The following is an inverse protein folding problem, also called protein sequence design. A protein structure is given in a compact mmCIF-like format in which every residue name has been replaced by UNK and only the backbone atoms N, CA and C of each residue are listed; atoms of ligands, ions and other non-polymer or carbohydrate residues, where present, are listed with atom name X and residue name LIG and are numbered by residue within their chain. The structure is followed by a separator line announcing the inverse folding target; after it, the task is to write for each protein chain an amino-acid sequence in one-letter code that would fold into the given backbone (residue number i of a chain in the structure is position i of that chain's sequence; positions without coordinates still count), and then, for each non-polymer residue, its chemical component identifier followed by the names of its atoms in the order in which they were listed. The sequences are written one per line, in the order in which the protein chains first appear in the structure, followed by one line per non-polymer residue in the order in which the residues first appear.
data_IF_660894867663
#
_entry.id   IF_660894867663
#
_cell.length_a   1.000
_cell.length_b   1.000
_cell.length_c   1.000
_cell.angle_alpha   90.00
_cell.angle_beta   90.00
_cell.angle_gamma   90.00
#
_symmetry.space_group_name_H-M   'P 1'
#
loop_
_entity.id
_entity.type
_entity.pdbx_description
1 polymer ?
#
# COMPACT_ATOMS: atom_id res chain seq x y z
N UNK A 1 12.33 10.65 19.25
CA UNK A 1 11.07 10.08 18.52
C UNK A 1 10.52 11.46 17.60
N UNK A 2 10.33 10.97 15.72
CA UNK A 2 9.98 12.09 14.80
C UNK A 2 8.68 12.15 14.49
N UNK A 3 7.50 12.46 14.76
CA UNK A 3 6.69 11.62 14.07
C UNK A 3 6.84 12.08 12.43
N UNK A 4 6.27 11.49 11.66
CA UNK A 4 5.87 11.82 10.12
C UNK A 4 4.82 12.83 9.86
N UNK A 5 4.92 13.95 8.94
CA UNK A 5 4.30 14.90 8.37
C UNK A 5 3.45 14.66 7.48
N UNK A 6 2.14 15.39 7.19
CA UNK A 6 1.68 14.91 5.65
C UNK A 6 2.19 15.85 4.84
N UNK A 7 2.76 15.68 3.92
CA UNK A 7 3.53 15.98 2.65
C UNK A 7 2.41 16.52 1.13
N UNK A 8 1.82 15.64 1.37
CA UNK A 8 0.69 15.91 -0.01
C UNK A 8 -0.62 15.52 0.22
N UNK A 9 -2.03 15.87 -0.06
CA UNK A 9 -3.32 15.43 0.25
C UNK A 9 -3.19 15.12 -1.28
N UNK A 10 -4.50 14.32 -1.41
CA UNK A 10 -4.34 13.77 -3.10
C UNK A 10 -5.88 13.86 -3.09
N UNK A 11 -7.28 13.98 -3.53
CA UNK A 11 -8.12 13.63 -3.41
C UNK A 11 -8.49 12.92 -4.82
N UNK A 12 -8.79 11.43 -4.86
CA UNK A 12 -8.78 10.69 -6.19
C UNK A 12 -9.76 11.12 -7.04
N UNK A 13 -8.96 12.16 -7.96
CA UNK A 13 -9.83 11.97 -9.29
C UNK A 13 -8.71 11.63 -9.87
N UNK A 14 -9.31 10.51 -10.21
CA UNK A 14 -8.34 9.18 -11.05
C UNK A 14 -8.13 9.27 -12.34
N UNK A 15 -7.70 10.56 -12.79
CA UNK A 15 -7.05 11.00 -13.87
C UNK A 15 -5.12 11.39 -14.09
N UNK A 16 -4.89 9.78 -13.89
CA UNK A 16 -3.61 9.91 -14.80
C UNK A 16 -2.14 10.90 -14.06
N UNK A 17 -2.47 10.34 -12.64
CA UNK A 17 -0.53 10.61 -11.96
C UNK A 17 0.01 9.23 -12.34
N UNK A 18 0.43 9.40 -13.60
CA UNK A 18 1.16 7.48 -13.39
C UNK A 18 2.64 7.60 -12.71
N UNK A 19 2.80 7.77 -11.43
CA UNK A 19 3.69 7.19 -10.57
C UNK A 19 3.90 5.19 -10.32
N UNK A 20 4.62 4.99 -11.67
CA UNK A 20 4.63 3.38 -12.00
C UNK A 20 4.73 2.22 -10.63
N UNK A 21 4.20 0.95 -10.86
CA UNK A 21 4.63 0.17 -10.42
C UNK A 21 6.54 0.12 -10.21
N UNK A 22 6.65 -1.17 -9.09
CA UNK A 22 8.55 -0.78 -8.74
C UNK A 22 8.08 -2.27 -8.27
N UNK A 23 9.14 -3.25 -9.27
CA UNK A 23 9.46 -4.54 -8.66
C UNK A 23 11.17 -4.67 -8.40
N UNK A 24 11.99 -4.91 -7.52
CA UNK A 24 13.06 -5.19 -7.55
C UNK A 24 13.68 -6.29 -8.67
N UNK A 25 14.84 -5.85 -9.17
CA UNK A 25 15.58 -6.57 -9.97
C UNK A 25 15.91 -8.11 -10.05
N UNK A 26 15.67 -7.98 -8.73
CA UNK A 26 16.48 -9.74 -8.13
C UNK A 26 14.96 -10.60 -8.20
N UNK A 27 13.91 -9.74 -8.41
CA UNK A 27 12.72 -10.66 -8.22
C UNK A 27 11.76 -10.50 -9.66
N UNK A 28 12.07 -9.88 -10.45
CA UNK A 28 11.24 -9.34 -11.96
C UNK A 28 11.07 -10.76 -12.75
N UNK A 29 11.87 -11.83 -12.41
CA UNK A 29 11.77 -13.00 -13.11
C UNK A 29 11.77 -14.34 -12.71
N UNK A 30 10.97 -14.61 -11.21
CA UNK A 30 10.66 -15.34 -10.54
C UNK A 30 9.43 -16.36 -11.03
N UNK A 31 9.09 -17.59 -10.80
CA UNK A 31 7.61 -18.13 -10.89
C UNK A 31 7.02 -17.10 -10.15
N UNK A 32 5.60 -17.34 -10.94
CA UNK A 32 4.42 -16.59 -10.17
C UNK A 32 3.96 -17.22 -8.77
N UNK A 33 3.29 -16.78 -7.86
CA UNK A 33 3.27 -17.63 -6.72
C UNK A 33 1.79 -16.77 -5.99
N UNK A 34 0.89 -17.54 -6.11
CA UNK A 34 -0.03 -16.53 -5.56
C UNK A 34 -0.13 -16.92 -4.00
N UNK A 35 -0.43 -16.21 -3.38
CA UNK A 35 -1.07 -16.30 -1.57
C UNK A 35 -2.61 -15.79 -1.88
N UNK A 36 -3.31 -16.49 -1.16
CA UNK A 36 -4.95 -16.41 -1.09
C UNK A 36 -5.01 -16.33 0.52
N UNK A 37 -5.50 -15.56 0.76
CA UNK A 37 -6.50 -15.00 2.52
C UNK A 37 -7.69 -15.03 2.56
N UNK A 38 -8.43 -15.80 3.22
CA UNK A 38 -9.84 -15.35 3.33
C UNK A 38 -9.44 -14.27 4.50
N UNK A 39 -10.89 -13.58 4.42
CA UNK A 39 -11.02 -12.51 5.62
C UNK A 39 -11.26 -13.00 6.78
N UNK A 40 -11.09 -14.49 7.29
CA UNK A 40 -11.20 -14.60 8.08
C UNK A 40 -9.88 -15.31 8.50
N UNK A 41 -8.86 -15.50 7.62
CA UNK A 41 -7.47 -15.97 7.72
C UNK A 41 -6.60 -14.88 8.16
N UNK A 42 -7.01 -13.29 7.90
CA UNK A 42 -6.25 -11.82 7.96
C UNK A 42 -6.58 -12.11 9.47
N UNK A 43 -5.06 -11.72 10.32
CA UNK A 43 -5.07 -11.72 11.73
C UNK A 43 -5.71 -10.14 11.92
N UNK A 44 -6.37 -9.93 13.13
CA UNK A 44 -6.62 -9.14 13.40
C UNK A 44 -6.21 -8.46 14.93
N UNK A 45 -6.22 -7.37 15.32
CA UNK A 45 -6.26 -6.54 16.52
C UNK A 45 -7.44 -5.60 16.85
N UNK A 46 -7.48 -5.28 18.20
CA UNK A 46 -8.70 -4.21 18.61
C UNK A 46 -8.21 -3.94 19.64
N UNK A 47 -8.11 -2.41 20.14
CA UNK A 47 -7.79 -1.54 20.87
C UNK A 47 -8.33 -0.19 20.81
N UNK A 48 -9.29 0.44 22.47
CA UNK A 48 -9.43 1.46 22.30
C UNK A 48 -10.23 2.16 21.45
N UNK A 49 -11.02 1.19 20.70
CA UNK A 49 -11.87 1.95 19.68
C UNK A 49 -11.05 1.52 17.71
N UNK A 50 -10.42 1.13 17.90
CA UNK A 50 -9.35 0.94 16.90
C UNK A 50 -9.80 -0.40 16.50
N UNK A 51 -9.91 -0.63 15.38
CA UNK A 51 -10.07 -2.04 14.91
C UNK A 51 -8.73 -2.26 13.27
N UNK A 52 -7.92 -3.18 13.59
CA UNK A 52 -6.60 -3.24 12.68
C UNK A 52 -6.95 -4.56 11.69
N UNK A 53 -6.74 -4.72 10.79
CA UNK A 53 -6.43 -6.15 9.82
C UNK A 53 -5.09 -6.19 9.40
N UNK A 54 -3.72 -7.11 9.51
CA UNK A 54 -2.98 -7.54 9.21
C UNK A 54 -2.44 -8.16 7.79
N UNK A 55 -3.12 -7.38 6.84
CA UNK A 55 -2.72 -7.84 5.19
C UNK A 55 -1.34 -8.31 5.25
N UNK A 56 0.07 -7.20 5.67
CA UNK A 56 1.11 -7.73 5.44
C UNK A 56 1.76 -6.80 6.66
N UNK A 57 2.71 -7.24 7.56
CA UNK A 57 3.43 -6.66 8.14
C UNK A 57 3.24 -6.47 10.03
N UNK A 58 3.24 -5.88 10.54
CA UNK A 58 2.85 -5.80 11.97
C UNK A 58 1.92 -4.90 12.36
N UNK A 59 1.30 -5.05 13.60
CA UNK A 59 0.07 -3.66 14.35
C UNK A 59 -0.11 -4.17 15.39
N UNK A 60 -0.03 -3.80 16.45
CA UNK A 60 -0.47 -3.64 17.65
C UNK A 60 -0.14 -5.33 18.28
N UNK A 61 0.98 -6.19 18.09
CA UNK A 61 1.47 -6.96 18.21
C UNK A 61 1.52 -8.11 17.87
N UNK A 62 0.24 -7.92 16.55
CA UNK A 62 -0.31 -9.04 15.76
C UNK A 62 0.55 -9.16 14.14
N UNK A 63 1.03 -9.93 13.94
CA UNK A 63 1.56 -10.33 12.43
C UNK A 63 0.94 -10.69 11.36
N UNK A 64 1.28 -10.38 10.03
CA UNK A 64 0.76 -11.06 8.93
C UNK A 64 0.81 -12.50 8.94
N UNK A 65 -0.39 -13.44 8.72
CA UNK A 65 0.32 -14.90 8.36
C UNK A 65 1.48 -14.58 7.20
N UNK A 66 1.94 -13.70 5.82
CA UNK A 66 2.18 -14.07 4.73
C UNK A 66 3.46 -13.15 4.81
N UNK A 67 4.44 -13.91 4.51
CA UNK A 67 5.99 -13.55 4.06
C UNK A 67 5.76 -13.01 2.79
N UNK A 68 5.92 -11.50 2.71
CA UNK A 68 6.89 -10.60 1.61
C UNK A 68 7.81 -10.86 1.38
N UNK A 69 8.44 -10.80 -0.03
CA UNK A 69 9.92 -11.28 -0.66
C UNK A 69 10.50 -9.74 -0.26
N UNK A 70 9.57 -9.02 -0.39
CA UNK A 70 10.31 -7.28 -0.19
C UNK A 70 9.07 -6.49 1.38
N UNK A 71 10.18 -5.86 2.23
CA UNK A 71 9.49 -6.14 3.36
C UNK A 71 8.26 -4.74 3.19
N UNK A 72 7.32 -5.01 3.35
CA UNK A 72 5.90 -4.18 3.21
C UNK A 72 4.83 -3.88 4.47
N UNK A 73 4.26 -2.92 4.66
CA UNK A 73 3.05 -2.83 5.40
C UNK A 73 1.85 -2.67 5.14
N UNK A 74 1.08 -3.46 4.73
CA UNK A 74 -0.32 -3.09 4.25
C UNK A 74 -1.25 -3.63 5.65
N UNK A 75 -1.47 -2.45 6.21
CA UNK A 75 -3.15 -2.43 7.14
C UNK A 75 -4.57 -1.93 7.10
N UNK A 76 -5.11 -2.35 7.24
CA UNK A 76 -6.76 -1.93 7.04
C UNK A 76 -7.35 -1.55 8.31
N UNK A 77 -7.60 0.08 8.79
CA UNK A 77 -8.01 0.43 9.87
C UNK A 77 -9.11 0.97 9.98
N UNK A 78 -9.81 0.25 10.93
CA UNK A 78 -11.12 1.16 11.32
C UNK A 78 -11.47 1.62 12.48
N UNK A 79 -11.58 2.90 12.58
CA UNK A 79 -11.85 3.94 13.99
C UNK A 79 -12.75 4.31 14.74
N UNK A 80 -13.33 3.49 15.47
CA UNK A 80 -14.49 4.93 15.89
C UNK A 80 -14.96 6.02 16.26
N UNK A 81 -15.98 6.73 16.89
CA UNK A 81 -15.57 7.80 16.29
C UNK A 81 -14.85 8.45 17.96
N UNK A 82 -13.74 9.43 17.81
CA UNK A 82 -12.92 9.92 18.93
C UNK A 82 -11.80 9.11 19.01
N UNK A 83 -11.78 7.93 18.32
CA UNK A 83 -10.83 7.21 18.29
C UNK A 83 -9.98 7.70 17.64
N UNK A 84 -8.39 6.88 18.34
CA UNK A 84 -7.05 7.45 17.64
C UNK A 84 -6.54 6.48 17.27
N UNK A 85 -5.01 6.19 16.44
CA UNK A 85 -3.78 5.44 16.45
C UNK A 85 -2.88 5.88 16.85
N UNK A 86 -1.36 5.40 17.12
CA UNK A 86 -0.39 5.76 16.19
C UNK A 86 0.29 4.06 15.67
N UNK A 87 0.91 4.19 14.42
CA UNK A 87 1.09 3.30 14.10
C UNK A 87 2.75 3.18 13.73
N UNK A 88 3.68 2.53 13.88
CA UNK A 88 5.01 3.01 13.67
C UNK A 88 5.47 2.18 12.58
N UNK A 89 6.30 3.09 11.39
CA UNK A 89 6.62 2.94 10.61
C UNK A 89 8.27 3.13 10.30
N UNK A 90 9.16 2.59 9.98
CA UNK A 90 10.44 2.29 10.03
C UNK A 90 10.54 3.87 9.17
N UNK A 91 11.80 4.84 9.47
CA UNK A 91 11.81 5.94 9.11
C UNK A 91 12.37 5.93 7.58
N UNK A 92 13.16 4.80 7.24
CA UNK A 92 13.75 4.77 6.41
C UNK A 92 12.67 4.29 4.93
N UNK A 93 11.10 4.16 5.42
CA UNK A 93 10.37 3.55 4.39
C UNK A 93 9.37 4.88 3.89
N UNK A 94 9.13 4.65 2.68
CA UNK A 94 7.50 5.47 2.31
C UNK A 94 6.53 4.73 2.80
N UNK A 95 5.59 6.06 2.99
CA UNK A 95 4.12 5.28 3.46
C UNK A 95 3.39 6.16 3.10
N UNK A 96 2.25 5.77 2.57
CA UNK A 96 0.72 6.57 2.37
C UNK A 96 -0.51 5.64 3.24
N UNK A 97 -1.45 6.88 3.48
CA UNK A 97 -2.62 6.16 3.77
C UNK A 97 -3.60 6.40 2.19
N UNK A 98 -4.51 5.50 2.30
CA UNK A 98 -5.36 5.69 1.27
C UNK A 98 -6.77 5.85 2.36
N UNK A 99 -8.03 6.44 1.99
CA UNK A 99 -9.32 6.60 3.39
C UNK A 99 -10.27 6.02 2.08
N UNK A 100 -11.10 5.50 3.08
CA UNK A 100 -11.79 4.27 2.09
C UNK A 100 -13.00 5.38 2.43
N UNK A 101 -13.79 5.45 4.13
CA UNK A 101 -14.54 5.80 4.38
C UNK A 101 -14.75 7.10 5.69
N UNK A 102 -15.59 7.75 5.91
CA UNK A 102 -15.41 8.77 6.80
C UNK A 102 -14.72 10.20 6.21
N UNK A 103 -15.22 11.19 6.92
CA UNK A 103 -14.87 12.62 6.21
C UNK A 103 -13.90 13.62 7.03
N UNK A 104 -13.53 12.73 8.27
CA UNK A 104 -13.15 13.57 9.42
C UNK A 104 -11.72 13.24 10.16
N UNK A 105 -11.04 12.40 9.09
CA UNK A 105 -9.88 12.09 9.40
C UNK A 105 -8.83 13.17 9.65
N UNK A 106 -7.90 13.13 10.89
CA UNK A 106 -6.81 13.87 11.05
C UNK A 106 -5.30 12.73 11.08
N UNK A 107 -4.72 13.03 9.83
CA UNK A 107 -3.68 12.00 9.48
C UNK A 107 -2.35 12.66 9.93
N UNK A 108 -2.21 14.02 11.20
CA UNK A 108 -1.06 14.64 11.62
C UNK A 108 -1.49 15.50 13.08
N UNK A 109 -0.43 14.89 13.28
CA UNK A 109 -0.14 15.69 14.70
C UNK A 109 0.06 17.45 14.85
N UNK A 110 0.26 18.09 13.82
CA UNK A 110 0.81 19.25 13.28
C UNK A 110 -0.27 20.06 13.20
N UNK A 111 -0.52 19.66 12.14
CA UNK A 111 -1.92 19.96 11.35
C UNK A 111 -3.29 19.62 11.65
N UNK A 112 -4.32 20.21 11.76
CA UNK A 112 -5.53 19.51 11.92
C UNK A 112 -6.45 19.58 10.88
N UNK A 113 -6.13 19.84 10.09
CA UNK A 113 -7.01 19.63 8.77
C UNK A 113 -7.62 18.10 8.47
N UNK A 114 -8.44 18.04 8.20
CA UNK A 114 -9.71 16.65 7.94
C UNK A 114 -9.16 16.12 6.49
N UNK A 115 -9.46 14.98 6.63
CA UNK A 115 -9.39 14.13 5.34
C UNK A 115 -10.41 13.47 5.20
N UNK A 116 -10.97 13.16 3.54
CA UNK A 116 -12.23 12.96 3.55
C UNK A 116 -11.75 11.28 2.95
N UNK A 117 -12.94 10.54 2.48
CA UNK A 117 -13.24 9.44 1.82
C UNK A 117 -12.56 9.98 0.33
N UNK A 118 -11.82 8.60 -0.47
CA UNK A 118 -11.31 8.58 -1.22
C UNK A 118 -10.27 9.60 -1.91
N UNK A 119 -9.52 9.50 -0.33
CA UNK A 119 -8.16 10.35 -0.43
C UNK A 119 -6.85 10.03 -0.48
N UNK A 120 -5.93 10.06 -1.38
CA UNK A 120 -4.31 9.74 -0.64
C UNK A 120 -3.55 10.90 0.16
N UNK A 121 -3.38 10.03 1.44
CA UNK A 121 -2.45 11.09 2.24
C UNK A 121 -1.05 10.55 2.27
N UNK A 122 -0.08 11.35 1.33
CA UNK A 122 1.49 11.16 1.42
C UNK A 122 2.79 11.61 2.59
N UNK A 123 3.00 10.51 3.26
CA UNK A 123 3.60 11.18 4.57
C UNK A 123 5.44 11.22 3.97
N UNK A 124 5.75 12.32 5.00
CA UNK A 124 7.28 12.62 5.15
C UNK A 124 7.88 11.49 5.81
N UNK A 125 9.17 11.72 6.10
CA UNK A 125 9.76 11.08 6.77
C UNK A 125 9.45 11.10 7.93
N UNK A 126 9.91 10.15 9.15
CA UNK A 126 9.37 9.93 10.55
C UNK A 126 9.43 8.62 10.96
N UNK A 127 9.12 8.29 12.52
CA UNK A 127 9.02 7.08 12.85
C UNK A 127 7.40 6.36 13.35
N UNK A 128 6.54 7.09 12.57
CA UNK A 128 5.15 6.34 12.70
C UNK A 128 4.40 7.50 12.01
N UNK A 129 3.22 6.55 12.17
CA UNK A 129 2.09 7.42 11.29
C UNK A 129 0.93 7.52 12.51
N UNK A 130 0.25 8.98 12.71
CA UNK A 130 -0.76 9.10 13.65
C UNK A 130 -2.01 9.50 13.23
N UNK A 131 -3.23 9.59 13.39
CA UNK A 131 -4.79 9.26 13.04
C UNK A 131 -5.47 9.04 14.01
N UNK A 132 -6.24 10.34 13.84
CA UNK A 132 -7.34 10.75 14.56
C UNK A 132 -8.38 10.66 13.83
N UNK A 133 -9.81 9.94 14.60
CA UNK A 133 -11.14 10.31 13.96
C UNK A 133 -11.85 11.55 14.71
N UNK A 134 -11.88 12.67 13.94
CA UNK A 134 -12.39 13.70 14.59
C UNK A 134 -14.08 13.69 15.03
N UNK A 135 -14.71 12.90 13.96
CA UNK A 135 -16.39 12.75 14.31
C UNK A 135 -16.86 12.21 15.11
N UNK A 136 -17.63 12.67 15.70
CA UNK A 136 -18.59 12.43 16.78
C UNK A 136 -19.44 11.06 16.53
N UNK A 137 -19.56 10.83 15.37
CA UNK A 137 -20.80 10.30 15.08
C UNK A 137 -20.58 8.95 13.80
N UNK A 138 -19.29 9.50 13.06
CA UNK A 138 -19.13 8.06 11.83
C UNK A 138 -18.09 7.57 12.43
N UNK A 139 -17.44 6.67 11.65
CA UNK A 139 -16.09 5.67 11.32
C UNK A 139 -15.35 6.28 10.49
N UNK A 140 -14.23 6.16 10.61
CA UNK A 140 -13.49 6.27 9.54
C UNK A 140 -12.20 5.15 8.99
N UNK A 141 -12.08 4.46 8.21
CA UNK A 141 -11.93 3.44 7.32
C UNK A 141 -10.78 3.74 6.29
N UNK A 142 -9.11 3.33 6.87
CA UNK A 142 -8.62 4.00 5.54
C UNK A 142 -7.05 2.64 5.66
N UNK A 143 -6.76 2.55 4.48
CA UNK A 143 -5.42 1.62 4.58
C UNK A 143 -4.09 2.28 4.84
N UNK A 144 -3.52 1.45 5.34
CA UNK A 144 -1.86 2.11 5.19
C UNK A 144 -1.01 0.82 4.83
N UNK A 145 -0.48 2.07 3.64
CA UNK A 145 0.41 1.21 3.01
C UNK A 145 1.69 1.74 3.15
N UNK A 146 2.83 1.08 3.58
CA UNK A 146 4.24 1.35 3.63
C UNK A 146 5.36 0.33 3.28
N UNK A 147 6.62 1.10 2.62
CA UNK A 147 7.61 -0.14 2.79
C UNK A 147 9.10 0.41 2.31
N UNK A 148 9.86 -0.35 2.36
CA UNK A 148 11.30 0.13 2.26
C UNK A 148 11.19 0.59 0.44
N UNK A 149 11.74 1.53 -0.25
CA UNK A 149 12.52 2.21 -1.16
C UNK A 149 12.99 1.29 -1.86
N UNK A 150 12.77 0.76 -3.44
CA UNK A 150 13.35 0.06 -3.82
C UNK A 150 14.81 0.63 -4.05
N UNK A 151 14.41 1.86 -4.76
CA UNK A 151 16.07 2.19 -5.08
C UNK A 151 16.34 2.04 -6.29
N UNK A 152 15.80 1.68 -7.51
CA UNK A 152 15.94 1.17 -8.72
C UNK A 152 15.43 1.78 -9.87
N UNK A 153 15.90 2.05 -10.86
CA UNK A 153 14.94 2.59 -12.06
C UNK A 153 14.15 1.80 -12.38
N UNK A 154 12.65 2.54 -12.00
CA UNK A 154 11.55 1.94 -12.64
C UNK A 154 10.80 2.20 -14.24
N UNK A 155 11.05 1.63 -15.06
CA UNK A 155 10.24 1.84 -16.49
C UNK A 155 9.40 1.14 -16.98
N UNK A 156 7.99 1.51 -17.31
CA UNK A 156 6.34 1.24 -17.19
C UNK A 156 6.13 1.35 -18.37
N UNK A 157 5.68 0.34 -19.22
CA UNK A 157 4.82 0.00 -20.53
C UNK A 157 3.73 -0.76 -20.57
N UNK A 158 2.53 -0.06 -19.81
CA UNK A 158 1.08 -0.75 -19.97
C UNK A 158 1.33 -1.84 -18.52
N UNK A 159 1.22 -3.39 -18.84
CA UNK A 159 1.37 -4.19 -17.99
C UNK A 159 2.62 -4.63 -17.49
N UNK A 160 3.78 -4.47 -18.14
CA UNK A 160 4.90 -4.53 -18.02
C UNK A 160 5.53 -3.39 -17.21
N UNK A 161 6.43 -3.69 -15.85
CA UNK A 161 7.16 -2.73 -15.06
C UNK A 161 9.11 -3.35 -15.04
N UNK A 162 9.79 -2.85 -15.84
CA UNK A 162 11.16 -3.13 -15.77
C UNK A 162 11.95 -2.13 -14.78
N UNK A 163 13.38 -2.12 -14.98
CA UNK A 163 14.33 -1.39 -14.80
C UNK A 163 14.88 -0.77 -15.70
N UNK A 164 15.13 -1.07 -17.23
CA UNK A 164 15.23 -0.09 -17.95
C UNK A 164 14.58 -0.56 -19.28
N UNK A 165 14.34 0.49 -20.45
CA UNK A 165 13.48 0.33 -21.66
C UNK A 165 13.84 -0.74 -22.68
N UNK A 166 15.25 -1.25 -22.57
CA UNK A 166 15.72 -2.66 -23.06
C UNK A 166 15.04 -3.79 -22.36
N UNK A 167 15.04 -3.80 -21.42
CA UNK A 167 13.90 -5.49 -20.39
C UNK A 167 12.33 -4.98 -20.87
N UNK A 168 11.66 -3.84 -21.37
CA UNK A 168 10.71 -3.68 -21.89
C UNK A 168 10.75 -4.24 -22.99
N UNK A 169 11.40 -3.87 -24.46
CA UNK A 169 11.53 -4.26 -25.44
C UNK A 169 11.56 -5.33 -25.61
N UNK A 170 12.27 -6.32 -24.94
CA UNK A 170 12.35 -7.83 -24.75
C UNK A 170 10.82 -8.34 -24.12
N UNK A 171 10.42 -7.67 -22.95
CA UNK A 171 9.48 -8.60 -22.60
C UNK A 171 8.42 -8.27 -23.28
N UNK A 172 7.62 -7.27 -24.25
CA UNK A 172 7.31 -6.68 -25.11
C UNK A 172 7.31 -8.02 -26.13
N UNK A 173 8.55 -8.32 -26.94
CA UNK A 173 8.81 -9.70 -27.75
C UNK A 173 8.28 -10.59 -27.34
N UNK A 174 8.77 -11.56 -25.94
CA UNK A 174 8.46 -12.42 -24.97
C UNK A 174 7.17 -12.57 -25.00
N UNK A 175 6.40 -11.77 -24.67
CA UNK A 175 4.50 -11.70 -24.53
C UNK A 175 4.32 -12.24 -26.16
N UNK A 176 4.61 -11.43 -27.04
CA UNK A 176 3.87 -11.58 -28.72
C UNK A 176 4.39 -13.02 -29.00
N UNK A 177 5.51 -13.29 -28.49
CA UNK A 177 6.02 -14.66 -28.91
C UNK A 177 5.60 -15.85 -28.61
N UNK A 178 5.23 -15.84 -27.10
CA UNK A 178 4.57 -16.27 -26.19
C UNK A 178 5.76 -17.09 -25.44
N UNK A 179 6.72 -16.58 -25.25
CA UNK A 179 8.35 -17.42 -24.55
C UNK A 179 8.57 -16.68 -23.39
N UNK A 180 9.47 -17.19 -22.86
CA UNK A 180 10.25 -16.96 -21.32
C UNK A 180 9.16 -17.12 -20.31
N UNK A 181 8.07 -18.00 -20.43
CA UNK A 181 7.33 -17.25 -18.93
C UNK A 181 5.75 -17.30 -19.36
N UNK A 182 5.88 -16.60 -20.98
CA UNK A 182 4.50 -16.59 -21.45
C UNK A 182 3.98 -17.49 -22.35
N UNK A 183 4.65 -19.37 -22.30
CA UNK A 183 4.04 -20.24 -22.83
C UNK A 183 2.29 -20.07 -22.87
N UNK A 184 1.96 -20.35 -22.02
CA UNK A 184 0.61 -20.45 -21.97
C UNK A 184 -0.39 -19.62 -22.63
N UNK A 185 0.38 -18.01 -22.46
CA UNK A 185 -0.13 -17.14 -23.52
C UNK A 185 -0.92 -17.54 -24.90
N UNK A 186 -0.19 -18.68 -25.62
CA UNK A 186 -0.45 -18.28 -26.89
C UNK A 186 -1.55 -18.95 -27.54
N UNK A 187 -2.26 -19.73 -26.67
CA UNK A 187 -3.85 -20.85 -26.98
C UNK A 187 -4.86 -20.06 -25.15
N UNK A 188 -4.32 -19.60 -24.19
CA UNK A 188 -5.46 -19.38 -23.13
C UNK A 188 -6.09 -18.38 -23.31
N UNK A 189 -7.68 -18.59 -23.20
CA UNK A 189 -8.90 -17.67 -22.62
C UNK A 189 -9.34 -17.87 -22.01
N UNK A 190 -9.86 -16.88 -21.10
CA UNK A 190 -10.52 -17.16 -20.06
C UNK A 190 -12.19 -18.09 -20.14
N UNK A 191 -12.86 -18.66 -19.60
CA UNK A 191 -14.14 -18.96 -19.58
C UNK A 191 -15.21 -17.48 -20.04
#
# INVERSE_FOLDING_TARGET
MSLRQVIKKISADLENEGDGAVVRKSITNIDPKAVELSSSEIPRAEEDGVEVKVIAGESMGVQSLSYTKVPIMFLDFTLQPRAQTHQTVPESWTAFAYVIDGEEGVFSTSDSSTVQAHSVVVFGKGDGVSVLNTSSSKLLRFLLIAGEPIGEPVVQHGPFVMNSQAEIDLTIGDYRNAKNGFEGAKSWRSE
#
